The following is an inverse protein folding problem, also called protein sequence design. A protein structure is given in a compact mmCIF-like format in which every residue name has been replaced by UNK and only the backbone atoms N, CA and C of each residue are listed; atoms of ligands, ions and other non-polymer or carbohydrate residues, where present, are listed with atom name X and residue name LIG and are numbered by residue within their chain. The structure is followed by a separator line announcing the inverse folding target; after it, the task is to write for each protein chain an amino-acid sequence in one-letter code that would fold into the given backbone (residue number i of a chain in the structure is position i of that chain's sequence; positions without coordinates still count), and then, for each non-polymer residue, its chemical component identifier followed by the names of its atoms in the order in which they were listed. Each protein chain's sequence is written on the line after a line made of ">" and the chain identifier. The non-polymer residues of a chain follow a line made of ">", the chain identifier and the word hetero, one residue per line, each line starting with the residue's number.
data_IF_641380673704
#
_entry.id   IF_641380673704
#
_cell.length_a   1.000
_cell.length_b   1.000
_cell.length_c   1.000
_cell.angle_alpha   90.00
_cell.angle_beta   90.00
_cell.angle_gamma   90.00
#
_symmetry.space_group_name_H-M   'P 1'
#
loop_
_entity.id
_entity.type
_entity.pdbx_description
1 polymer ?
#
# COMPACT_ATOMS: atom_id res chain seq x y z
N UNK A 1 -27.02 -36.12 31.56
CA UNK A 1 -27.15 -34.95 30.67
C UNK A 1 -25.99 -34.75 29.64
N UNK A 2 -25.67 -34.94 28.59
CA UNK A 2 -24.30 -34.80 27.93
C UNK A 2 -24.14 -33.16 27.86
N UNK A 3 -23.78 -32.75 28.51
CA UNK A 3 -23.07 -31.26 28.33
C UNK A 3 -22.32 -31.12 26.90
N UNK A 4 -23.00 -30.89 25.86
CA UNK A 4 -22.49 -30.36 24.85
C UNK A 4 -21.90 -29.04 24.54
N UNK A 5 -20.54 -29.64 25.38
CA UNK A 5 -19.29 -28.24 25.00
C UNK A 5 -19.58 -28.03 23.43
N UNK A 6 -20.47 -27.01 23.37
CA UNK A 6 -19.94 -26.22 22.04
C UNK A 6 -18.86 -25.71 22.18
N UNK A 7 -18.01 -26.57 21.75
CA UNK A 7 -16.64 -25.93 20.87
C UNK A 7 -16.86 -25.12 19.97
N UNK A 8 -17.34 -23.65 20.01
CA UNK A 8 -17.11 -22.35 19.68
C UNK A 8 -15.35 -22.14 19.38
N UNK A 9 -15.05 -23.54 18.30
CA UNK A 9 -14.22 -23.09 17.19
C UNK A 9 -14.81 -21.43 16.74
N UNK A 10 -13.95 -20.76 17.53
CA UNK A 10 -13.28 -19.25 17.29
C UNK A 10 -12.69 -19.42 16.61
N UNK A 11 -13.03 -19.94 14.86
CA UNK A 11 -11.74 -19.31 13.83
C UNK A 11 -11.53 -18.54 13.84
N UNK A 12 -10.40 -18.23 14.70
CA UNK A 12 -9.55 -17.02 14.14
C UNK A 12 -9.42 -16.78 13.15
N UNK A 13 -10.70 -15.86 12.04
CA UNK A 13 -10.82 -15.27 11.28
C UNK A 13 -9.40 -14.81 11.27
N UNK A 14 -8.66 -15.12 10.42
CA UNK A 14 -6.75 -14.41 10.02
C UNK A 14 -7.48 -13.08 10.04
N UNK A 15 -6.79 -12.19 10.77
CA UNK A 15 -7.10 -10.99 10.89
C UNK A 15 -6.63 -10.27 9.37
N UNK A 16 -7.54 -10.00 8.63
CA UNK A 16 -6.94 -10.06 7.31
C UNK A 16 -6.45 -8.60 7.28
N UNK A 17 -5.04 -8.82 7.08
CA UNK A 17 -4.32 -7.34 7.32
C UNK A 17 -4.30 -6.52 6.27
N UNK A 18 -4.75 -5.99 6.38
CA UNK A 18 -5.55 -4.70 5.20
C UNK A 18 -4.30 -4.22 4.34
N UNK A 19 -3.29 -4.55 4.63
CA UNK A 19 -1.49 -3.92 3.78
C UNK A 19 -1.18 -5.03 3.59
N UNK A 20 -1.72 -6.11 3.40
CA UNK A 20 -0.90 -7.30 3.07
C UNK A 20 -0.98 -7.24 1.42
N UNK A 21 -1.67 -6.60 0.91
CA UNK A 21 -1.80 -6.59 -1.01
C UNK A 21 -0.86 -5.37 -1.28
N UNK A 22 -0.57 -4.43 -0.32
CA UNK A 22 0.34 -2.88 -0.35
C UNK A 22 1.95 -3.26 -0.70
N UNK A 23 1.78 -4.65 -1.75
CA UNK A 23 3.89 -5.30 -1.44
C UNK A 23 3.72 -5.49 -3.24
N UNK A 24 4.39 -5.08 -3.74
CA UNK A 24 5.24 -4.95 -4.86
C UNK A 24 4.95 -6.39 -5.75
N UNK A 25 4.94 -7.44 -4.85
CA UNK A 25 5.07 -8.99 -5.29
C UNK A 25 3.77 -9.65 -5.43
N UNK A 26 2.81 -8.65 -4.70
CA UNK A 26 1.57 -9.29 -4.71
C UNK A 26 0.96 -8.55 -6.27
N UNK A 27 1.61 -8.07 -7.21
CA UNK A 27 1.21 -7.84 -8.39
C UNK A 27 2.31 -7.88 -9.23
N UNK A 28 3.45 -9.12 -9.19
CA UNK A 28 4.24 -9.05 -9.80
C UNK A 28 5.25 -7.96 -10.19
N UNK A 29 5.18 -6.69 -9.27
CA UNK A 29 5.83 -5.52 -10.06
C UNK A 29 7.35 -5.73 -9.47
N UNK A 30 8.46 -5.46 -9.49
CA UNK A 30 9.44 -4.73 -9.66
C UNK A 30 10.32 -3.57 -9.47
N UNK A 31 10.93 -2.36 -9.19
CA UNK A 31 11.31 -1.30 -9.30
C UNK A 31 12.46 -1.59 -10.05
N UNK A 32 12.46 -0.53 -10.65
CA UNK A 32 13.37 -0.63 -12.07
C UNK A 32 13.07 -1.20 -13.42
N UNK A 33 12.34 -2.10 -13.19
CA UNK A 33 12.11 -3.30 -14.17
C UNK A 33 11.21 -2.41 -15.61
N UNK A 34 11.77 -2.96 -16.60
CA UNK A 34 11.12 -2.17 -17.84
C UNK A 34 9.77 -1.73 -18.15
N UNK A 35 8.97 -0.95 -18.54
CA UNK A 35 7.60 -0.58 -18.20
C UNK A 35 7.13 -1.63 -19.40
N UNK A 36 7.09 -2.42 -20.23
CA UNK A 36 6.92 -3.51 -21.27
C UNK A 36 6.37 -4.44 -20.31
N UNK A 37 7.13 -4.75 -19.58
CA UNK A 37 6.82 -6.12 -17.98
C UNK A 37 5.97 -5.25 -17.22
N UNK A 38 6.00 -4.39 -16.27
CA UNK A 38 5.29 -4.05 -15.72
C UNK A 38 3.79 -3.77 -16.10
N UNK A 39 3.88 -3.34 -17.06
CA UNK A 39 2.75 -3.17 -17.66
C UNK A 39 1.86 -4.70 -18.34
N UNK A 40 2.42 -5.68 -18.72
CA UNK A 40 2.34 -7.18 -18.73
C UNK A 40 1.38 -7.67 -17.51
N UNK A 41 2.66 -7.21 -16.32
CA UNK A 41 1.60 -7.78 -15.05
C UNK A 41 0.48 -7.11 -14.47
N UNK A 42 -0.18 -5.80 -15.28
CA UNK A 42 -1.16 -5.31 -14.87
C UNK A 42 -2.60 -5.49 -15.92
N UNK A 43 -2.14 -6.15 -17.31
CA UNK A 43 -2.85 -6.54 -18.18
C UNK A 43 -4.40 -6.74 -17.71
N UNK A 44 -4.91 -7.75 -16.94
CA UNK A 44 -5.55 -8.15 -15.93
C UNK A 44 -6.32 -7.08 -15.22
N UNK A 45 -5.87 -6.00 -14.83
CA UNK A 45 -6.50 -5.49 -14.19
C UNK A 45 -6.82 -4.02 -14.81
N UNK A 46 -6.81 -3.85 -15.98
CA UNK A 46 -7.43 -3.14 -16.89
C UNK A 46 -6.61 -1.08 -16.41
N UNK A 47 -5.19 -1.47 -16.59
CA UNK A 47 -4.64 -0.04 -16.24
C UNK A 47 -5.04 0.88 -16.99
N UNK A 48 -5.01 2.04 -16.58
CA UNK A 48 -5.47 3.40 -16.85
C UNK A 48 -4.47 4.51 -17.20
N UNK A 49 -4.38 5.31 -18.00
CA UNK A 49 -3.65 6.65 -17.89
C UNK A 49 -3.28 7.44 -16.55
N UNK A 50 -2.69 8.30 -15.80
CA UNK A 50 -2.60 8.55 -14.89
C UNK A 50 -2.50 10.25 -15.21
N UNK A 51 -1.75 11.17 -14.53
CA UNK A 51 -2.04 12.42 -14.58
C UNK A 51 -0.99 12.72 -15.52
N UNK A 52 0.13 12.14 -15.67
CA UNK A 52 1.16 12.02 -17.22
C UNK A 52 1.38 11.22 -17.59
N UNK A 53 2.14 11.07 -19.23
CA UNK A 53 2.37 10.29 -19.79
C UNK A 53 3.32 8.93 -19.03
N UNK A 54 3.79 9.24 -17.71
CA UNK A 54 4.60 8.65 -17.49
C UNK A 54 3.99 7.46 -15.89
N UNK A 55 2.78 7.88 -15.91
CA UNK A 55 1.86 7.74 -14.99
C UNK A 55 1.10 6.66 -15.49
N UNK A 56 0.67 5.69 -14.95
CA UNK A 56 -0.21 4.59 -14.49
C UNK A 56 -1.11 3.66 -13.63
N UNK A 57 -2.44 4.26 -13.40
CA UNK A 57 -3.28 3.86 -12.40
C UNK A 57 -4.03 2.55 -12.53
N UNK A 58 -4.24 1.67 -11.36
CA UNK A 58 -5.01 0.82 -11.54
C UNK A 58 -5.92 0.72 -9.62
N UNK A 59 -7.43 1.24 -10.24
CA UNK A 59 -8.49 0.95 -9.41
C UNK A 59 -8.67 -0.47 -9.11
N UNK A 60 -8.21 -1.12 -8.17
CA UNK A 60 -8.88 -2.68 -8.60
C UNK A 60 -10.00 -2.82 -7.27
N UNK A 61 -10.33 -1.81 -6.73
CA UNK A 61 -11.89 -1.99 -6.06
C UNK A 61 -11.93 -0.51 -5.15
N UNK A 62 -13.14 -0.01 -4.61
CA UNK A 62 -12.96 1.49 -4.31
C UNK A 62 -12.85 2.21 -3.36
N UNK A 63 -11.47 1.06 -2.44
CA UNK A 63 -11.11 1.84 -1.24
C UNK A 63 -9.51 1.45 -1.78
N UNK A 64 -8.90 0.71 -2.88
CA UNK A 64 -7.94 0.63 -3.36
C UNK A 64 -7.03 1.17 -4.36
N UNK A 65 -6.30 1.71 -4.78
CA UNK A 65 -5.53 2.54 -5.95
C UNK A 65 -3.91 1.77 -5.86
N UNK A 66 -3.69 1.73 -7.22
CA UNK A 66 -1.85 1.52 -7.10
C UNK A 66 -1.32 2.04 -8.53
N UNK A 67 -0.22 3.10 -8.05
CA UNK A 67 0.39 4.37 -9.07
C UNK A 67 1.10 3.55 -9.75
N UNK A 68 1.85 3.68 -11.06
CA UNK A 68 3.17 3.60 -11.21
C UNK A 68 3.64 4.80 -11.93
N UNK A 69 4.60 5.12 -11.69
CA UNK A 69 5.53 6.16 -11.86
C UNK A 69 6.60 5.56 -13.04
N UNK A 70 6.59 6.16 -14.22
CA UNK A 70 7.96 5.53 -15.29
C UNK A 70 9.12 6.79 -15.48
N UNK A 71 10.05 6.60 -15.35
CA UNK A 71 11.21 7.02 -15.63
C UNK A 71 12.27 6.24 -16.72
N UNK A 72 12.52 7.01 -17.77
CA UNK A 72 13.23 6.40 -18.82
C UNK A 72 13.00 5.50 -19.12
N UNK A 73 12.02 4.84 -19.31
CA UNK A 73 11.37 3.12 -19.80
C UNK A 73 11.03 2.56 -18.47
N UNK A 74 11.61 2.92 -17.26
CA UNK A 74 11.55 1.91 -16.02
C UNK A 74 11.14 2.38 -15.26
N UNK A 75 10.65 1.10 -14.35
CA UNK A 75 9.56 1.54 -13.47
C UNK A 75 9.99 2.33 -11.99
N UNK A 76 10.30 3.44 -11.74
CA UNK A 76 10.96 4.07 -10.75
C UNK A 76 9.88 3.93 -9.51
N UNK A 77 8.89 3.64 -9.72
CA UNK A 77 7.93 4.35 -8.19
C UNK A 77 6.38 3.04 -8.29
N UNK A 78 6.39 2.55 -7.02
CA UNK A 78 4.96 1.68 -7.01
C UNK A 78 3.99 2.27 -5.91
N UNK A 79 3.26 3.22 -5.81
CA UNK A 79 2.32 3.85 -4.66
C UNK A 79 1.15 3.14 -4.46
N UNK A 80 0.80 2.45 -3.65
CA UNK A 80 -0.29 2.00 -3.28
C UNK A 80 -1.19 2.74 -2.10
N UNK A 81 -2.41 2.91 -2.39
CA UNK A 81 -3.23 3.55 -1.46
C UNK A 81 -4.16 2.58 -1.15
N UNK A 82 -4.78 3.04 0.62
CA UNK A 82 -5.68 2.65 0.75
C UNK A 82 -6.84 3.39 1.50
N UNK A 83 -7.94 3.48 1.15
CA UNK A 83 -8.87 4.45 1.30
C UNK A 83 -9.68 3.90 2.56
N UNK A 84 -9.37 4.54 4.16
CA UNK A 84 -10.22 3.56 4.99
C UNK A 84 -11.00 5.08 5.73
N UNK A 85 -12.17 4.35 6.69
CA UNK A 85 -13.10 5.42 7.45
C UNK A 85 -12.03 6.19 8.18
N UNK A 86 -11.64 7.10 8.57
CA UNK A 86 -11.21 8.15 9.54
C UNK A 86 -10.36 7.54 10.67
N UNK A 87 -11.24 7.06 11.82
CA UNK A 87 -11.28 6.28 12.30
C UNK A 87 -10.30 4.64 12.73
N UNK A 88 -10.20 4.58 11.64
CA UNK A 88 -9.36 3.16 11.34
C UNK A 88 -7.84 3.89 9.85
N UNK A 89 -7.92 4.53 10.02
CA UNK A 89 -6.54 5.38 9.58
C UNK A 89 -5.29 4.72 10.16
N UNK A 90 -5.39 5.24 11.46
CA UNK A 90 -3.88 4.95 11.86
C UNK A 90 -4.15 3.37 12.43
N UNK A 91 -4.96 2.78 12.52
CA UNK A 91 -4.82 1.09 12.68
C UNK A 91 -4.32 0.41 11.67
N UNK A 92 -4.31 1.33 10.78
CA UNK A 92 -3.51 0.61 8.88
C UNK A 92 -2.09 0.92 9.40
N UNK A 93 -1.83 2.02 10.07
CA UNK A 93 -0.75 3.11 9.71
C UNK A 93 -0.19 2.14 10.56
N UNK A 94 -0.45 1.51 11.85
CA UNK A 94 -0.12 0.43 12.51
C UNK A 94 0.67 -0.60 12.44
N UNK A 95 -0.83 -1.44 12.02
CA UNK A 95 -0.33 -2.94 11.23
C UNK A 95 0.89 -2.71 9.77
N UNK A 96 0.78 -1.08 9.22
CA UNK A 96 2.31 -1.24 8.10
C UNK A 96 3.23 -1.13 9.08
N UNK A 97 3.35 0.10 9.72
CA UNK A 97 4.73 0.13 10.75
C UNK A 97 5.18 -1.13 11.07
N UNK A 98 4.33 -2.09 12.28
CA UNK A 98 4.32 -3.45 12.80
C UNK A 98 4.65 -4.47 11.33
N UNK A 99 4.25 -4.25 10.21
CA UNK A 99 5.03 -5.54 9.40
C UNK A 99 6.66 -4.85 8.74
N UNK A 100 6.30 -3.42 8.35
CA UNK A 100 7.61 -3.49 8.54
C UNK A 100 9.13 -3.12 9.30
N UNK A 101 8.58 -3.49 10.65
CA UNK A 101 9.39 -3.20 11.99
C UNK A 101 9.69 -5.43 11.46
N UNK A 102 9.34 -6.04 11.63
CA UNK A 102 9.52 -7.24 11.14
C UNK A 102 9.94 -7.46 9.91
N UNK A 103 9.72 -7.08 8.74
CA UNK A 103 10.54 -7.62 7.44
C UNK A 103 11.78 -6.71 7.11
N UNK A 104 11.37 -5.24 7.24
CA UNK A 104 12.61 -4.05 6.83
C UNK A 104 13.65 -3.65 7.98
N UNK A 105 12.89 -3.55 9.24
CA UNK A 105 13.85 -3.40 10.54
C UNK A 105 13.34 -1.69 10.87
N UNK A 106 14.18 -0.80 11.47
CA UNK A 106 13.61 0.56 11.83
C UNK A 106 13.75 1.37 10.63
N UNK A 107 12.94 2.45 10.73
CA UNK A 107 13.30 3.57 9.83
C UNK A 107 13.91 4.86 9.86
N UNK A 108 14.57 5.12 8.64
CA UNK A 108 15.52 6.49 8.71
C UNK A 108 14.81 7.57 9.84
N UNK A 109 13.51 7.63 9.37
CA UNK A 109 12.59 9.04 9.82
C UNK A 109 11.13 8.26 10.43
N UNK A 110 10.82 8.53 11.67
CA UNK A 110 9.22 8.34 12.09
C UNK A 110 8.81 9.31 12.17
N UNK A 111 7.71 10.07 12.25
CA UNK A 111 6.98 10.76 12.82
C UNK A 111 5.10 9.82 12.96
N UNK A 112 4.45 10.35 13.52
CA UNK A 112 3.16 10.06 13.96
C UNK A 112 2.55 10.13 12.82
N UNK A 113 3.16 10.55 11.12
CA UNK A 113 2.28 10.22 9.78
C UNK A 113 3.19 9.69 8.88
N UNK A 114 4.54 9.99 8.87
CA UNK A 114 5.37 9.58 7.80
C UNK A 114 6.50 8.22 8.22
N UNK A 115 6.75 7.61 7.59
CA UNK A 115 7.75 6.35 7.77
C UNK A 115 8.39 6.41 6.38
N UNK A 116 9.49 6.51 6.87
CA UNK A 116 10.97 6.50 5.96
C UNK A 116 11.79 5.40 5.90
N UNK A 117 12.03 4.41 4.75
CA UNK A 117 13.21 3.30 5.27
C UNK A 117 13.83 3.30 3.96
N UNK A 118 15.27 3.36 4.35
CA UNK A 118 16.40 3.23 3.56
C UNK A 118 16.95 1.99 3.22
N UNK A 119 16.48 1.60 2.26
CA UNK A 119 16.95 -0.20 1.58
C UNK A 119 17.78 -0.07 0.62
N UNK A 120 18.09 -1.19 0.12
CA UNK A 120 19.25 -1.22 -0.85
C UNK A 120 18.45 -0.99 -2.66
N UNK A 121 17.58 -0.93 -2.24
CA UNK A 121 16.55 -0.85 -3.63
C UNK A 121 15.42 -1.52 -3.17
N UNK A 122 13.87 -0.76 -3.58
CA UNK A 122 13.44 0.47 -3.33
C UNK A 122 13.54 0.85 -1.74
N UNK A 123 13.71 2.58 -1.99
CA UNK A 123 13.16 3.02 -0.71
C UNK A 123 11.60 2.82 0.02
N UNK A 124 11.39 2.60 0.60
CA UNK A 124 10.11 2.65 1.34
C UNK A 124 9.69 3.75 1.86
N UNK A 125 8.44 4.45 1.35
CA UNK A 125 7.65 5.25 2.31
C UNK A 125 6.56 5.17 2.72
N UNK A 126 5.98 5.56 3.93
CA UNK A 126 4.43 5.40 4.30
C UNK A 126 4.01 6.63 4.56
N UNK A 127 3.12 6.86 4.35
CA UNK A 127 2.19 8.09 4.69
C UNK A 127 0.85 8.40 5.11
N UNK A 128 0.47 8.32 6.20
CA UNK A 128 -1.03 8.47 6.57
C UNK A 128 -1.55 9.76 6.28
N UNK A 129 -2.76 9.86 5.10
CA UNK A 129 -3.59 11.08 5.72
C UNK A 129 -5.11 11.22 6.22
N UNK A 130 -5.01 11.83 7.25
CA UNK A 130 -6.70 12.29 7.83
C UNK A 130 -6.33 13.73 8.43
N UNK A 131 -5.81 14.53 7.91
CA UNK A 131 -6.41 15.61 8.28
C UNK A 131 -7.75 16.16 7.69
N UNK A 132 -8.29 16.57 8.95
CA UNK A 132 -10.23 17.01 8.64
C UNK A 132 -9.98 17.82 7.51
N UNK A 133 -9.19 18.72 6.74
CA UNK A 133 -9.60 19.75 5.81
C UNK A 133 -9.36 19.04 4.65
N UNK A 134 -8.78 17.78 4.24
CA UNK A 134 -8.54 16.98 3.03
C UNK A 134 -9.98 16.85 2.56
N UNK A 135 -9.69 16.77 1.30
CA UNK A 135 -11.08 16.18 0.35
C UNK A 135 -11.81 14.83 0.76
N UNK A 136 -10.77 13.88 1.21
CA UNK A 136 -11.05 12.77 1.54
C UNK A 136 -11.73 12.59 2.62
N UNK A 137 -11.40 13.44 3.98
CA UNK A 137 -12.12 13.63 4.90
C UNK A 137 -13.43 14.26 5.08
N UNK A 138 -13.62 15.44 4.33
CA UNK A 138 -14.71 15.84 4.09
C UNK A 138 -15.99 14.43 3.65
N UNK A 139 -15.50 13.51 2.91
CA UNK A 139 -16.11 12.33 2.40
C UNK A 139 -15.80 10.84 4.07
N UNK A 140 -15.48 11.62 4.94
CA UNK A 140 -15.39 10.42 6.38
C UNK A 140 -14.42 9.36 6.10
N UNK A 141 -13.28 9.50 5.00
CA UNK A 141 -11.91 8.47 4.94
C UNK A 141 -10.53 9.58 5.31
N UNK A 142 -9.42 8.45 5.64
CA UNK A 142 -8.28 9.00 5.12
C UNK A 142 -7.69 7.90 4.57
N UNK A 143 -6.55 8.36 4.06
CA UNK A 143 -5.24 7.74 3.24
C UNK A 143 -4.50 6.99 3.93
N UNK A 144 -3.84 5.62 3.42
CA UNK A 144 -2.64 5.22 3.94
C UNK A 144 -1.86 5.09 2.68
N UNK A 145 -1.17 5.73 2.29
CA UNK A 145 -0.01 5.76 0.91
C UNK A 145 1.01 4.78 1.49
N UNK A 146 1.60 3.76 0.56
CA UNK A 146 3.42 3.14 0.80
C UNK A 146 3.62 3.30 -0.54
N UNK A 147 4.88 3.73 -0.31
CA UNK A 147 5.73 4.13 -1.96
C UNK A 147 6.95 3.64 -1.58
N UNK A 148 7.16 2.29 -2.81
CA UNK A 148 8.52 2.05 -3.29
C UNK A 148 9.10 2.53 -4.27
N UNK A 149 10.40 3.16 -4.27
CA UNK A 149 10.91 3.89 -4.91
C UNK A 149 12.67 3.88 -4.92
N UNK A 150 12.74 4.37 -5.96
CA UNK A 150 14.31 4.56 -6.71
C UNK A 150 14.90 5.81 -6.12
N UNK A 151 15.64 5.71 -4.93
CA UNK A 151 15.83 7.08 -4.53
C UNK A 151 16.53 7.69 -5.58
N UNK A 152 17.36 7.43 -6.46
CA UNK A 152 18.01 7.95 -7.86
C UNK A 152 17.73 8.84 -8.60
N UNK A 153 16.00 8.66 -8.66
CA UNK A 153 15.00 9.59 -9.86
C UNK A 153 14.52 10.06 -9.45
#
# INVERSE_FOLDING_TARGET
>A
MPAILALLLLTAFPSTNRTAWMRPDAFHLTVGMPRAEAMKALEKWTPKAGKTANEVVVDYSDDKSLTLEFKKGRLSSIRFELFVYLNATRIAFDEEKKYLADSVGTPRLATKSILVYDTALPNIMVVVTDDPKSEQAKKGLGVLAVRYYDPRN
#
